data_IF_287676513552
#
_entry.id   IF_287676513552
#
_cell.length_a   1.000
_cell.length_b   1.000
_cell.length_c   1.000
_cell.angle_alpha   90.00
_cell.angle_beta   90.00
_cell.angle_gamma   90.00
#
_symmetry.space_group_name_H-M   'P 1'
#
loop_
_entity.id
_entity.type
_entity.pdbx_description
1 polymer ?
#
# COMPACT_ATOMS: atom_id res chain seq x y z
N UNK A 1 9.55 -3.61 33.86
CA UNK A 1 9.98 -2.71 33.16
C UNK A 1 10.48 -2.85 31.74
N UNK A 2 10.07 -3.50 30.24
CA UNK A 2 10.49 -3.80 29.67
C UNK A 2 10.36 -2.88 28.52
N UNK A 3 9.75 -1.85 28.29
CA UNK A 3 9.40 -0.97 27.59
C UNK A 3 10.67 -0.57 26.83
N UNK A 4 11.74 0.48 27.94
CA UNK A 4 12.78 0.55 27.79
C UNK A 4 13.71 -0.16 26.68
N UNK A 5 13.33 -1.01 26.13
CA UNK A 5 14.20 -1.81 25.23
C UNK A 5 13.23 -2.14 23.71
N UNK A 6 11.85 -1.19 23.99
CA UNK A 6 11.46 -1.45 22.80
C UNK A 6 11.25 0.59 22.63
N UNK A 7 12.29 1.47 22.75
CA UNK A 7 12.18 2.90 22.40
C UNK A 7 12.59 3.23 20.81
N UNK A 8 13.78 2.37 20.60
CA UNK A 8 13.57 2.04 18.81
C UNK A 8 12.50 1.60 17.91
N UNK A 9 11.75 1.45 18.30
CA UNK A 9 10.15 0.51 17.78
C UNK A 9 9.25 1.91 17.09
N UNK A 10 9.74 2.35 18.39
CA UNK A 10 8.01 3.63 18.23
C UNK A 10 8.23 4.12 17.05
N UNK A 11 7.01 4.27 16.28
CA UNK A 11 7.16 5.18 15.06
C UNK A 11 6.84 6.57 15.69
N UNK A 12 7.70 7.56 14.99
CA UNK A 12 7.14 8.72 14.73
C UNK A 12 6.65 8.90 12.74
N UNK A 13 5.68 10.50 13.35
CA UNK A 13 5.31 10.69 11.79
C UNK A 13 6.29 10.78 10.59
N UNK A 14 6.25 10.34 9.39
CA UNK A 14 7.12 10.31 8.59
C UNK A 14 8.25 9.00 8.63
N UNK A 15 8.18 8.34 9.65
CA UNK A 15 8.95 7.35 9.75
C UNK A 15 8.96 5.92 8.19
N UNK A 16 9.24 5.27 7.32
CA UNK A 16 8.99 4.37 6.68
C UNK A 16 9.23 3.48 6.99
N UNK A 17 8.31 2.73 6.76
CA UNK A 17 7.85 1.17 7.14
C UNK A 17 7.85 0.39 6.07
N UNK A 18 8.95 -0.68 6.08
CA UNK A 18 9.23 -1.96 5.27
C UNK A 18 8.67 -3.15 5.79
N UNK A 19 8.03 -3.77 4.76
CA UNK A 19 7.80 -5.10 5.21
C UNK A 19 9.06 -6.34 4.77
N UNK A 20 9.66 -6.74 5.76
CA UNK A 20 10.35 -7.69 6.19
C UNK A 20 10.31 -9.27 6.05
N UNK A 21 9.15 -9.36 6.77
CA UNK A 21 8.43 -10.35 6.06
C UNK A 21 6.88 -10.38 5.65
N UNK A 22 6.20 -11.59 5.25
CA UNK A 22 5.16 -11.48 4.70
C UNK A 22 4.29 -10.58 3.86
N UNK A 23 4.64 -10.71 2.43
CA UNK A 23 4.80 -9.42 1.93
C UNK A 23 5.99 -8.53 1.30
N UNK A 24 7.45 -9.61 1.47
CA UNK A 24 8.64 -8.38 1.54
C UNK A 24 8.43 -7.75 0.25
N UNK A 25 8.72 -6.23 0.55
CA UNK A 25 9.62 -5.00 -0.01
C UNK A 25 7.91 -4.25 -0.10
N UNK A 26 7.01 -4.25 1.13
CA UNK A 26 6.19 -3.33 0.83
C UNK A 26 6.50 -2.40 1.46
N UNK A 27 6.02 -1.35 1.17
CA UNK A 27 6.53 -0.02 1.54
C UNK A 27 5.92 1.04 2.09
N UNK A 28 5.10 1.60 3.16
CA UNK A 28 4.42 3.01 3.49
C UNK A 28 5.57 3.85 4.07
N UNK A 29 4.27 5.33 4.34
CA UNK A 29 5.00 6.15 5.14
C UNK A 29 3.85 6.21 6.45
N UNK A 30 4.51 6.46 7.83
CA UNK A 30 3.75 6.38 8.83
C UNK A 30 3.20 7.87 8.78
N UNK A 31 1.90 7.77 9.04
CA UNK A 31 1.20 8.95 8.80
C UNK A 31 1.31 9.43 10.76
N UNK A 32 0.88 10.77 10.81
CA UNK A 32 0.94 11.40 12.06
C UNK A 32 0.32 10.80 13.12
N UNK A 33 -1.15 10.01 12.36
CA UNK A 33 -2.06 9.28 13.80
C UNK A 33 -1.48 8.17 14.31
N UNK A 34 -0.19 7.53 13.58
CA UNK A 34 0.44 6.27 13.74
C UNK A 34 1.39 6.79 15.30
N UNK A 35 1.76 7.73 15.20
CA UNK A 35 2.87 8.09 15.85
C UNK A 35 2.49 7.05 17.24
N UNK A 36 4.19 6.77 18.26
CA UNK A 36 3.63 6.56 19.41
C UNK A 36 2.99 5.16 19.27
N UNK A 37 3.17 4.29 18.32
CA UNK A 37 2.41 2.81 17.79
C UNK A 37 3.76 1.93 17.74
N UNK A 38 4.01 0.88 17.89
CA UNK A 38 5.04 0.03 18.01
C UNK A 38 4.36 -1.18 16.71
N UNK A 39 5.79 -1.51 16.22
CA UNK A 39 6.03 -2.19 14.85
C UNK A 39 6.51 -3.52 15.45
N UNK A 40 5.74 -4.55 15.12
CA UNK A 40 5.56 -6.01 15.03
C UNK A 40 6.76 -6.56 14.37
N UNK A 41 7.21 -7.60 14.85
CA UNK A 41 8.86 -8.53 14.25
C UNK A 41 8.77 -8.43 13.08
N UNK A 42 7.77 -8.25 11.80
CA UNK A 42 7.72 -8.22 10.58
C UNK A 42 7.94 -6.63 9.64
N UNK A 43 8.10 -6.12 9.98
CA UNK A 43 7.97 -4.98 9.86
C UNK A 43 9.42 -4.09 10.48
N UNK A 44 10.05 -3.57 9.46
CA UNK A 44 11.35 -2.32 9.74
C UNK A 44 10.83 -0.99 9.81
N UNK A 45 11.38 -0.31 10.87
CA UNK A 45 11.38 1.11 10.38
C UNK A 45 12.87 1.80 9.73
N UNK A 46 12.31 2.04 8.62
CA UNK A 46 13.76 3.11 8.42
C UNK A 46 13.36 4.23 8.47
N UNK A 47 14.07 5.08 9.34
CA UNK A 47 14.10 6.38 10.13
C UNK A 47 14.49 7.55 9.03
N UNK A 48 14.44 8.86 8.34
CA UNK A 48 14.74 9.34 7.54
C UNK A 48 15.90 10.22 8.28
N UNK A 49 17.25 10.80 7.42
CA UNK A 49 18.25 11.21 8.19
C UNK A 49 18.36 12.68 7.84
N UNK A 50 18.25 13.57 8.41
CA UNK A 50 18.65 14.79 7.88
C UNK A 50 17.62 15.46 7.21
N UNK A 51 17.73 15.96 5.94
CA UNK A 51 16.46 16.48 5.15
C UNK A 51 16.53 15.34 4.02
N UNK A 52 16.78 13.85 4.42
CA UNK A 52 16.19 13.31 3.19
C UNK A 52 14.66 13.23 3.23
N UNK A 53 14.01 13.41 2.22
CA UNK A 53 12.15 13.07 2.25
C UNK A 53 11.92 11.82 2.33
N UNK A 54 10.80 11.53 3.39
CA UNK A 54 10.17 9.87 3.09
C UNK A 54 9.83 9.15 2.26
N UNK A 55 9.10 10.03 1.12
CA UNK A 55 8.75 10.29 0.30
C UNK A 55 9.43 9.52 -0.85
N UNK A 56 10.86 10.43 -1.32
CA UNK A 56 11.72 9.65 -2.17
C UNK A 56 12.27 8.36 -1.67
N UNK A 57 12.23 8.08 -0.36
CA UNK A 57 12.89 6.96 0.54
C UNK A 57 11.80 5.47 0.23
N UNK A 58 10.50 6.27 0.50
CA UNK A 58 9.69 4.87 -0.19
C UNK A 58 10.02 4.71 -1.56
N UNK A 59 9.86 6.08 -2.88
CA UNK A 59 10.00 5.64 -4.07
C UNK A 59 11.18 4.76 -4.19
N UNK A 60 12.28 5.20 -3.48
CA UNK A 60 13.71 4.53 -3.89
C UNK A 60 14.01 3.01 -3.47
N UNK A 61 12.89 2.48 -2.93
CA UNK A 61 13.04 1.36 -2.08
C UNK A 61 11.96 0.65 -2.93
N UNK A 62 10.63 1.25 -3.04
CA UNK A 62 9.71 0.85 -3.97
C UNK A 62 10.57 0.43 -5.74
N UNK A 63 11.63 0.81 -6.15
CA UNK A 63 12.03 1.00 -7.03
C UNK A 63 12.43 -0.56 -7.84
N UNK A 64 12.23 -1.22 -8.89
CA UNK A 64 12.61 -2.33 -9.41
C UNK A 64 14.13 -2.99 -9.20
N UNK A 65 14.98 -2.13 -8.59
CA UNK A 65 16.11 -2.41 -9.21
C UNK A 65 16.46 -2.54 -7.18
N UNK A 66 15.95 -1.78 -6.25
CA UNK A 66 16.37 -1.83 -5.01
C UNK A 66 15.08 -3.15 -4.33
N UNK A 67 13.87 -3.46 -4.83
CA UNK A 67 12.94 -4.32 -4.67
C UNK A 67 13.75 -5.90 -5.29
N UNK A 68 14.16 -5.87 -6.59
CA UNK A 68 15.17 -7.12 -6.82
C UNK A 68 16.37 -7.60 -5.95
N UNK A 69 17.60 -6.78 -5.36
CA UNK A 69 18.45 -6.38 -4.21
C UNK A 69 17.72 -6.96 -3.02
N UNK A 70 16.64 -6.33 -2.60
CA UNK A 70 15.87 -6.79 -1.69
C UNK A 70 16.15 -8.64 -1.54
N UNK A 71 15.05 -9.02 -2.78
CA UNK A 71 14.51 -10.33 -2.85
C UNK A 71 15.71 -10.98 -3.04
N UNK A 72 16.42 -10.94 -3.44
CA UNK A 72 17.80 -11.56 -4.02
C UNK A 72 18.45 -11.60 -2.37
N UNK A 73 18.43 -10.61 -1.13
CA UNK A 73 18.86 -11.03 0.10
C UNK A 73 18.21 -11.77 1.14
N UNK A 74 17.15 -12.29 0.57
CA UNK A 74 15.85 -12.97 1.22
C UNK A 74 16.62 -14.47 1.87
N UNK A 75 16.20 -14.67 3.03
CA UNK A 75 16.85 -15.41 3.67
C UNK A 75 15.64 -16.91 4.53
N UNK A 76 15.86 -17.59 4.85
CA UNK A 76 14.88 -18.77 5.37
C UNK A 76 13.88 -19.64 4.72
N UNK A 77 14.07 -20.83 4.90
CA UNK A 77 13.79 -22.00 4.28
C UNK A 77 11.93 -21.97 4.34
N UNK A 78 11.71 -21.95 6.08
CA UNK A 78 10.34 -22.13 6.31
C UNK A 78 9.62 -20.60 6.07
N UNK A 79 10.21 -19.91 6.63
CA UNK A 79 9.95 -18.26 6.82
C UNK A 79 10.71 -17.36 6.64
N UNK A 80 10.48 -17.36 5.22
CA UNK A 80 10.93 -16.03 4.21
C UNK A 80 11.07 -14.69 4.59
N UNK A 81 12.35 -14.11 4.93
CA UNK A 81 12.56 -12.88 5.30
C UNK A 81 14.10 -12.44 4.96
N UNK A 82 14.01 -10.87 4.97
CA UNK A 82 15.29 -10.07 4.84
C UNK A 82 15.52 -9.70 6.64
N UNK A 83 16.61 -9.33 6.96
CA UNK A 83 16.98 -9.31 8.17
C UNK A 83 17.86 -7.67 7.78
N UNK A 84 17.77 -6.99 8.96
CA UNK A 84 17.66 -5.36 9.39
C UNK A 84 19.35 -5.34 8.76
N UNK A 85 20.13 -6.12 8.67
CA UNK A 85 21.55 -5.20 8.40
C UNK A 85 21.14 -5.67 6.79
N UNK A 86 20.90 -6.64 5.96
CA UNK A 86 20.74 -6.74 4.61
C UNK A 86 19.98 -5.91 3.92
N UNK A 87 19.11 -5.90 5.03
CA UNK A 87 17.96 -4.42 4.20
C UNK A 87 18.77 -3.08 4.39
N UNK A 88 19.51 -2.89 5.47
CA UNK A 88 20.32 -1.71 5.21
C UNK A 88 21.47 -1.52 4.12
N UNK A 89 22.12 -2.90 3.47
CA UNK A 89 22.73 -2.87 2.47
C UNK A 89 21.90 -2.96 1.08
N UNK A 90 20.34 -3.17 0.67
CA UNK A 90 19.81 -2.51 -0.16
C UNK A 90 19.90 -1.43 -1.04
N UNK A 91 20.90 -1.37 -2.13
CA UNK A 91 21.20 -0.56 -3.08
C UNK A 91 19.44 0.31 -3.67
N UNK A 92 20.14 1.34 -3.41
CA UNK A 92 18.96 2.25 -3.96
C UNK A 92 19.31 3.68 -4.88
N UNK A 93 19.07 3.90 -5.46
CA UNK A 93 19.37 5.13 -6.31
C UNK A 93 19.93 6.46 -6.16
N UNK A 94 21.68 6.68 -5.86
CA UNK A 94 22.08 7.52 -5.56
C UNK A 94 22.13 8.93 -6.81
N UNK A 95 21.54 9.92 -5.90
CA UNK A 95 20.95 10.65 -6.71
C UNK A 95 20.96 11.87 -6.16
N UNK A 96 21.09 13.62 -6.49
CA UNK A 96 21.45 14.25 -5.82
C UNK A 96 20.45 15.03 -4.66
N UNK A 97 20.43 15.46 -3.62
CA UNK A 97 19.47 16.61 -2.79
C UNK A 97 18.07 17.30 -3.52
N UNK A 98 19.04 17.79 -4.61
CA UNK A 98 17.82 18.73 -5.24
C UNK A 98 16.89 17.49 -5.91
N UNK A 99 17.68 16.51 -6.54
CA UNK A 99 16.92 15.56 -7.84
C UNK A 99 16.36 15.19 -6.81
N UNK A 100 16.40 14.50 -6.06
CA UNK A 100 15.53 13.69 -4.87
C UNK A 100 14.46 14.21 -4.13
N UNK A 101 14.31 15.22 -4.35
CA UNK A 101 13.19 16.35 -4.21
C UNK A 101 12.06 16.15 -5.16
N UNK A 102 13.09 17.18 -6.16
CA UNK A 102 12.15 16.83 -7.45
C UNK A 102 11.17 15.69 -7.82
N UNK A 103 12.00 14.80 -7.73
CA UNK A 103 11.38 13.30 -8.35
C UNK A 103 10.41 12.77 -6.87
N UNK A 104 10.72 12.60 -5.68
CA UNK A 104 9.48 12.36 -4.99
C UNK A 104 8.14 13.89 -5.12
N UNK A 105 8.31 14.69 -5.53
CA UNK A 105 7.23 15.35 -5.58
C UNK A 105 6.69 15.07 -7.09
N UNK A 106 7.69 15.08 -8.02
CA UNK A 106 6.83 14.14 -9.36
C UNK A 106 5.89 12.95 -9.44
N UNK A 107 6.47 11.91 -8.43
CA UNK A 107 6.63 11.01 -8.04
C UNK A 107 4.85 10.67 -7.67
N UNK A 108 4.83 11.95 -6.10
CA UNK A 108 4.04 12.23 -5.10
C UNK A 108 2.60 12.95 -6.37
N UNK A 109 2.71 13.38 -7.26
CA UNK A 109 1.62 13.91 -7.99
C UNK A 109 0.82 13.13 -8.83
N UNK A 110 2.14 11.99 -9.15
CA UNK A 110 1.42 10.90 -10.30
C UNK A 110 0.79 10.00 -9.45
N UNK A 111 1.10 9.57 -7.69
CA UNK A 111 0.44 8.69 -7.04
C UNK A 111 -0.70 9.38 -6.78
N UNK A 112 -0.77 10.66 -6.40
CA UNK A 112 -2.08 11.28 -6.30
C UNK A 112 -3.40 11.10 -7.09
N UNK A 113 -2.81 11.44 -8.48
CA UNK A 113 -3.78 11.32 -9.82
C UNK A 113 -4.11 9.68 -10.10
N UNK A 114 -3.87 8.79 -9.67
CA UNK A 114 -3.74 7.52 -9.42
C UNK A 114 -4.75 7.23 -8.49
N UNK A 115 -4.66 8.05 -7.27
CA UNK A 115 -5.32 7.47 -6.17
C UNK A 115 -6.35 8.22 -6.58
N UNK A 116 -6.73 9.58 -6.95
CA UNK A 116 -8.42 10.28 -7.53
C UNK A 116 -9.04 9.07 -8.04
N UNK A 117 -8.46 8.73 -9.09
CA UNK A 117 -8.96 8.09 -10.49
C UNK A 117 -9.49 6.49 -10.00
N UNK A 118 -8.71 5.68 -8.54
CA UNK A 118 -9.37 4.79 -8.33
C UNK A 118 -10.31 5.03 -7.33
N UNK A 119 -10.52 6.02 -5.86
CA UNK A 119 -11.85 6.51 -5.42
C UNK A 119 -13.12 6.96 -6.66
N UNK A 120 -12.31 7.24 -7.74
CA UNK A 120 -13.61 7.59 -8.59
C UNK A 120 -14.25 6.11 -8.98
N UNK A 121 -13.03 5.34 -9.64
CA UNK A 121 -13.99 3.72 -9.88
C UNK A 121 -14.44 3.13 -8.72
N UNK A 122 -14.20 3.20 -7.71
CA UNK A 122 -14.87 2.71 -6.70
C UNK A 122 -16.25 3.09 -6.31
N UNK A 123 -16.20 4.12 -6.73
CA UNK A 123 -17.16 4.94 -6.22
C UNK A 123 -18.64 4.64 -7.25
N UNK A 124 -18.18 4.44 -8.27
CA UNK A 124 -19.11 4.49 -9.92
C UNK A 124 -19.04 2.87 -9.59
N UNK A 125 -18.27 1.91 -9.38
CA UNK A 125 -18.96 0.38 -9.07
C UNK A 125 -19.68 0.26 -7.81
N UNK A 126 -19.65 1.22 -6.40
CA UNK A 126 -20.76 1.69 -5.88
C UNK A 126 -21.82 1.67 -6.38
N UNK A 127 -21.94 3.04 -6.95
CA UNK A 127 -23.44 3.52 -7.61
C UNK A 127 -24.15 2.34 -8.49
N UNK A 128 -23.35 1.75 -9.39
CA UNK A 128 -23.77 0.21 -10.38
C UNK A 128 -24.02 -0.79 -9.22
N UNK A 129 -23.83 -0.74 -7.90
CA UNK A 129 -24.47 -2.53 -7.47
C UNK A 129 -25.57 -1.45 -6.64
N UNK A 130 -25.03 -0.42 -6.02
CA UNK A 130 -27.23 -0.08 -5.46
C UNK A 130 -27.93 0.23 -6.34
N UNK A 131 -27.58 0.68 -7.84
CA UNK A 131 -29.07 0.75 -8.97
C UNK A 131 -29.36 -0.73 -8.96
N UNK A 132 -28.25 -1.54 -9.44
CA UNK A 132 -28.70 -2.99 -10.06
C UNK A 132 -29.35 -3.22 -8.54
N UNK A 133 -29.22 -3.33 -7.32
CA UNK A 133 -30.13 -3.63 -6.48
C UNK A 133 -31.42 -3.24 -5.87
N UNK A 134 -31.48 -2.16 -6.35
CA UNK A 134 -32.91 -1.06 -6.79
C UNK A 134 -33.99 -1.08 -7.50
N UNK A 135 -33.23 -1.48 -8.81
CA UNK A 135 -33.98 -2.47 -9.75
C UNK A 135 -34.25 -3.97 -9.80
N UNK A 136 -34.04 -4.49 -8.98
CA UNK A 136 -33.75 -6.08 -8.91
C UNK A 136 -35.19 -6.02 -7.69
N UNK A 137 -35.19 -5.15 -6.63
CA UNK A 137 -36.28 -4.66 -5.55
C UNK A 137 -37.59 -4.04 -6.63
N UNK A 138 -37.31 -2.94 -7.02
CA UNK A 138 -38.37 -2.32 -7.91
C UNK A 138 -38.75 -3.60 -8.90
N UNK A 139 -38.21 -4.71 -9.63
CA UNK A 139 -38.99 -5.46 -10.31
C UNK A 139 -39.68 -6.61 -9.49
N UNK A 140 -38.92 -6.97 -8.29
CA UNK A 140 -39.34 -7.97 -7.38
C UNK A 140 -40.76 -7.78 -6.81
N UNK A 141 -40.19 -6.51 -6.48
CA UNK A 141 -42.03 -5.46 -5.66
C UNK A 141 -43.04 -5.50 -6.98
N UNK A 142 -42.45 -5.58 -8.22
CA UNK A 142 -43.75 -5.01 -9.33
C UNK A 142 -44.02 -3.37 -9.44
N UNK A 143 -42.90 -2.83 -9.15
CA UNK A 143 -42.98 -1.21 -9.19
C UNK A 143 -42.06 -1.41 -10.49
N UNK A 144 -41.66 -1.90 -11.36
CA UNK A 144 -40.75 -2.45 -12.59
C UNK A 144 -41.71 -3.26 -13.47
N UNK A 145 -42.25 -3.49 -14.84
CA UNK A 145 -42.59 -4.26 -15.53
C UNK A 145 -41.19 -4.68 -16.37
N UNK A 146 -41.17 -6.36 -15.68
CA UNK A 146 -40.32 -7.12 -16.24
C UNK A 146 -40.89 -7.96 -17.71
N UNK A 147 -39.98 -7.02 -18.87
CA UNK A 147 -40.10 -8.04 -20.02
C UNK A 147 -40.26 -9.78 -19.84
N UNK A 148 -41.40 -10.34 -20.62
CA UNK A 148 -41.33 -11.68 -20.31
C UNK A 148 -40.30 -12.29 -21.13
N UNK A 149 -39.77 -11.86 -21.59
CA UNK A 149 -38.63 -12.84 -22.33
C UNK A 149 -37.19 -13.07 -21.75
N UNK A 150 -37.37 -12.44 -20.99
CA UNK A 150 -36.42 -12.90 -19.68
C UNK A 150 -36.57 -13.73 -18.72
N UNK A 151 -38.11 -14.10 -18.64
CA UNK A 151 -38.47 -15.30 -17.55
C UNK A 151 -38.31 -16.59 -17.94
N UNK A 152 -38.33 -16.31 -19.32
CA UNK A 152 -38.09 -18.29 -19.64
C UNK A 152 -36.94 -18.65 -20.12
N UNK A 153 -35.57 -18.02 -19.96
CA UNK A 153 -34.41 -18.41 -19.93
C UNK A 153 -33.68 -19.13 -18.67
N UNK A 154 -34.69 -19.33 -17.76
CA UNK A 154 -34.08 -20.61 -16.46
C UNK A 154 -34.38 -21.56 -16.45
N UNK A 155 -35.40 -22.07 -16.92
CA UNK A 155 -36.49 -23.30 -17.24
C UNK A 155 -35.79 -24.71 -17.86
N UNK A 156 -35.22 -24.73 -18.83
CA UNK A 156 -34.43 -25.52 -20.03
C UNK A 156 -33.21 -25.92 -19.64
N UNK A 157 -33.28 -26.96 -18.91
CA UNK A 157 -32.55 -28.24 -18.88
C UNK A 157 -30.54 -28.01 -18.26
#
# INVERSE_FOLDING_TARGET
DIESNYARSRIVGGDVLYAIRGGIGDVAIASASIAGANITQDVARVAPRGDVDSRWIRFALESATARADALGRVVGATVKGINIWDLKRVRVPDVDSVERRLRADELSEIDRSINEIRQRLDRQTQLISEHRQALITAAVTGQIEVPEAAASCGLER
#
